data_IF_501787689211
#
_entry.id   IF_501787689211
#
_cell.length_a   1.000
_cell.length_b   1.000
_cell.length_c   1.000
_cell.angle_alpha   90.00
_cell.angle_beta   90.00
_cell.angle_gamma   90.00
#
_symmetry.space_group_name_H-M   'P 1'
#
loop_
_entity.id
_entity.type
_entity.pdbx_description
1 polymer ?
#
# COMPACT_ATOMS: atom_id res chain seq x y z
N UNK A 1 3.28 30.23 4.21
CA UNK A 1 3.21 28.94 5.23
C UNK A 1 2.82 27.74 4.33
N UNK A 2 4.31 27.15 3.88
CA UNK A 2 4.03 26.05 2.94
C UNK A 2 3.10 25.03 3.14
N UNK A 3 2.62 25.41 1.72
CA UNK A 3 1.52 23.91 2.07
C UNK A 3 2.20 22.50 1.18
N UNK A 4 2.59 21.57 2.65
CA UNK A 4 2.70 20.06 2.40
C UNK A 4 2.01 19.55 1.39
N UNK A 5 2.49 19.29 0.08
CA UNK A 5 1.80 19.01 -1.34
C UNK A 5 1.31 17.18 -0.87
N UNK A 6 -0.03 17.44 -1.35
CA UNK A 6 -0.41 16.43 -0.94
C UNK A 6 -0.51 15.33 -2.03
N UNK A 7 0.17 13.90 -1.87
CA UNK A 7 0.12 13.50 -3.13
C UNK A 7 -0.56 13.45 -4.21
N UNK A 8 -1.61 13.64 -3.81
CA UNK A 8 -2.81 13.74 -4.49
C UNK A 8 -3.24 14.88 -5.41
N UNK A 9 -3.01 15.83 -5.01
CA UNK A 9 -2.57 17.73 -5.18
C UNK A 9 -1.13 17.25 -6.67
N UNK A 10 -0.29 16.56 -6.05
CA UNK A 10 1.29 16.36 -7.31
C UNK A 10 0.61 16.13 -8.22
N UNK A 11 -0.07 15.08 -8.24
CA UNK A 11 -1.34 14.28 -9.79
C UNK A 11 -2.39 15.08 -10.02
N UNK A 12 -2.99 16.34 -9.69
CA UNK A 12 -4.38 16.94 -9.79
C UNK A 12 -5.48 15.97 -9.82
N UNK A 13 -5.53 15.40 -8.63
CA UNK A 13 -6.29 14.08 -8.76
C UNK A 13 -7.05 14.85 -7.39
N UNK A 14 -8.42 13.95 -7.35
CA UNK A 14 -9.39 14.02 -5.84
C UNK A 14 -8.88 12.95 -4.88
N UNK A 15 -8.64 13.40 -3.57
CA UNK A 15 -8.37 12.45 -2.86
C UNK A 15 -9.12 11.19 -2.57
N UNK A 16 -8.92 9.94 -2.81
CA UNK A 16 -9.98 9.21 -3.33
C UNK A 16 -9.13 7.88 -2.97
N UNK A 17 -10.16 6.71 -2.07
CA UNK A 17 -9.14 5.51 -2.15
C UNK A 17 -9.65 4.26 -3.68
N UNK A 18 -10.33 4.58 -4.30
CA UNK A 18 -10.72 4.29 -5.62
C UNK A 18 -10.27 5.34 -6.28
N UNK A 19 -9.49 5.10 -6.63
CA UNK A 19 -8.47 6.08 -8.17
C UNK A 19 -7.71 4.72 -9.47
N UNK A 20 -8.25 5.33 -10.69
CA UNK A 20 -7.90 4.65 -11.87
C UNK A 20 -6.70 4.14 -11.73
N UNK A 21 -5.92 3.11 -11.98
CA UNK A 21 -4.82 3.24 -12.01
C UNK A 21 -3.79 3.41 -13.57
N UNK A 22 -4.91 3.57 -14.14
CA UNK A 22 -4.10 4.30 -15.76
C UNK A 22 -4.62 5.88 -15.23
N UNK A 23 -5.37 6.54 -14.88
CA UNK A 23 -5.32 8.10 -14.86
C UNK A 23 -3.69 8.58 -14.11
N UNK A 24 -3.69 7.70 -13.05
CA UNK A 24 -2.24 7.70 -11.84
C UNK A 24 -1.32 7.47 -12.96
N UNK A 25 -1.07 6.73 -13.79
CA UNK A 25 0.22 6.05 -14.72
C UNK A 25 0.09 7.24 -15.25
N UNK A 26 -0.52 7.61 -16.03
CA UNK A 26 -0.91 8.80 -17.34
C UNK A 26 -0.30 10.10 -16.71
N UNK A 27 -0.30 10.70 -15.48
CA UNK A 27 -0.19 11.67 -14.89
C UNK A 27 1.45 11.27 -14.21
N UNK A 28 1.72 10.17 -13.53
CA UNK A 28 3.10 10.68 -13.18
C UNK A 28 4.30 10.19 -14.57
N UNK A 29 3.92 9.66 -15.63
CA UNK A 29 4.70 9.70 -17.26
C UNK A 29 4.76 11.03 -17.32
N UNK A 30 4.07 11.72 -17.18
CA UNK A 30 3.54 13.16 -17.66
C UNK A 30 4.80 13.89 -16.88
N UNK A 31 4.81 13.96 -15.22
CA UNK A 31 5.53 14.44 -14.74
C UNK A 31 6.84 14.34 -14.58
N UNK A 32 7.23 12.62 -14.77
CA UNK A 32 8.40 12.39 -14.95
C UNK A 32 9.25 12.91 -16.16
N UNK A 33 8.38 13.10 -17.06
CA UNK A 33 9.04 13.56 -18.77
C UNK A 33 9.42 15.22 -18.47
N UNK A 34 8.40 16.05 -17.45
CA UNK A 34 8.61 17.44 -17.08
C UNK A 34 9.92 17.41 -15.96
N UNK A 35 9.92 16.62 -14.90
CA UNK A 35 11.24 17.26 -14.04
C UNK A 35 12.04 15.86 -13.57
N UNK A 36 12.55 15.52 -15.65
CA UNK A 36 13.50 14.55 -15.30
C UNK A 36 15.41 15.30 -15.51
N UNK A 37 15.82 14.81 -14.81
CA UNK A 37 17.50 15.02 -14.50
C UNK A 37 18.17 15.77 -16.16
N UNK A 38 17.98 14.96 -17.06
CA UNK A 38 18.47 15.34 -18.31
C UNK A 38 17.62 16.31 -18.85
N UNK A 39 16.44 16.55 -18.63
CA UNK A 39 15.85 18.02 -19.03
C UNK A 39 16.38 19.10 -18.36
N UNK A 40 16.24 18.80 -16.77
CA UNK A 40 16.48 20.00 -16.00
C UNK A 40 18.27 20.06 -15.91
N UNK A 41 19.03 20.35 -17.21
CA UNK A 41 20.15 20.81 -16.75
C UNK A 41 20.70 22.27 -17.07
N UNK A 42 19.48 22.79 -17.47
CA UNK A 42 19.60 24.39 -17.69
C UNK A 42 18.52 25.35 -16.99
N UNK A 43 17.35 24.55 -16.50
CA UNK A 43 16.31 25.54 -15.74
C UNK A 43 16.81 25.47 -14.03
N UNK A 44 17.50 26.40 -13.53
CA UNK A 44 16.86 26.81 -12.48
C UNK A 44 15.60 26.52 -11.51
N UNK A 45 16.19 25.60 -10.44
CA UNK A 45 14.96 24.54 -9.51
C UNK A 45 14.80 25.81 -8.50
N UNK A 46 13.49 26.56 -9.51
CA UNK A 46 12.42 28.09 -8.93
C UNK A 46 11.30 27.33 -8.60
N UNK A 47 10.84 25.47 -8.51
CA UNK A 47 9.77 25.17 -7.55
C UNK A 47 10.06 24.49 -6.66
N UNK A 48 10.74 25.26 -5.39
CA UNK A 48 11.77 24.64 -4.38
C UNK A 48 11.18 23.47 -3.64
N UNK A 49 10.27 22.58 -3.44
CA UNK A 49 9.75 21.62 -3.07
C UNK A 49 9.61 20.32 -3.54
N UNK A 50 9.74 19.90 -5.10
CA UNK A 50 8.77 19.42 -6.30
C UNK A 50 9.91 18.52 -6.93
N UNK A 51 10.24 17.10 -6.57
CA UNK A 51 11.57 16.71 -7.11
C UNK A 51 11.00 15.25 -7.92
N UNK A 52 11.81 14.45 -8.60
CA UNK A 52 11.64 13.09 -9.08
C UNK A 52 11.23 12.15 -8.20
N UNK A 53 12.21 11.97 -6.92
CA UNK A 53 11.90 11.62 -5.60
C UNK A 53 10.57 11.55 -5.19
N UNK A 54 10.30 12.53 -5.07
CA UNK A 54 8.82 12.67 -4.24
C UNK A 54 7.55 12.15 -5.17
N UNK A 55 7.70 12.91 -6.50
CA UNK A 55 7.30 12.40 -7.88
C UNK A 55 7.01 10.63 -7.40
N UNK A 56 7.89 10.00 -7.53
CA UNK A 56 7.58 8.42 -7.43
C UNK A 56 7.36 8.22 -6.00
N UNK A 57 7.72 8.76 -4.95
CA UNK A 57 7.06 8.01 -3.43
C UNK A 57 5.49 8.11 -3.71
N UNK A 58 5.20 9.61 -4.02
CA UNK A 58 3.56 9.70 -4.39
C UNK A 58 3.22 8.92 -4.66
N UNK A 59 3.66 8.16 -6.33
CA UNK A 59 3.12 7.40 -7.18
C UNK A 59 3.46 5.86 -6.68
N UNK A 60 4.70 5.70 -5.89
CA UNK A 60 4.32 4.51 -5.16
C UNK A 60 3.21 4.08 -4.28
N UNK A 61 3.17 5.56 -3.12
CA UNK A 61 2.08 5.12 -2.10
C UNK A 61 0.38 5.54 -2.96
N UNK A 62 0.57 5.87 -3.78
CA UNK A 62 -0.66 5.16 -4.14
C UNK A 62 -1.19 4.60 -5.04
N UNK A 63 -0.42 4.01 -5.92
CA UNK A 63 -0.64 2.72 -6.77
C UNK A 63 -0.96 1.67 -5.88
N UNK A 64 -0.44 1.53 -4.69
CA UNK A 64 -0.32 0.39 -3.79
C UNK A 64 -1.63 0.75 -3.03
N UNK A 65 -3.06 0.06 -2.71
CA UNK A 65 -3.95 0.17 -2.15
C UNK A 65 -3.53 0.31 -0.98
N UNK A 66 -2.67 -0.71 -0.11
CA UNK A 66 -3.02 -0.60 1.32
C UNK A 66 -1.80 0.54 1.98
N UNK A 67 -0.81 1.36 1.27
CA UNK A 67 -0.21 2.68 1.26
C UNK A 67 -0.99 4.00 1.14
N UNK A 68 -2.20 3.57 -0.28
CA UNK A 68 -3.31 4.65 -0.23
C UNK A 68 -3.92 4.81 0.85
N UNK A 69 -4.75 3.46 1.47
CA UNK A 69 -5.57 3.64 2.30
C UNK A 69 -4.93 4.36 3.80
N UNK A 70 -3.99 4.31 4.09
CA UNK A 70 -2.98 4.70 5.04
C UNK A 70 -2.46 5.89 4.76
N UNK A 71 -2.29 6.47 3.59
CA UNK A 71 -2.31 7.65 3.26
C UNK A 71 -3.44 8.53 3.72
N UNK A 72 -4.66 8.20 2.85
CA UNK A 72 -5.77 8.77 3.37
C UNK A 72 -6.12 8.72 4.72
N UNK A 73 -6.49 7.57 5.64
CA UNK A 73 -6.52 7.79 6.57
C UNK A 73 -5.64 8.55 7.57
N UNK A 74 -4.00 9.05 7.17
CA UNK A 74 -3.78 10.21 8.06
C UNK A 74 -3.66 11.36 7.53
N UNK A 75 -4.41 11.69 6.31
CA UNK A 75 -5.12 13.05 5.90
C UNK A 75 -5.88 13.28 6.99
N UNK A 76 -7.19 12.49 6.44
CA UNK A 76 -8.01 12.92 7.66
C UNK A 76 -7.95 13.14 9.45
N UNK A 77 -6.36 13.26 9.20
CA UNK A 77 -5.90 13.41 11.47
C UNK A 77 -5.88 12.58 11.91
N UNK A 78 -6.40 11.21 11.04
CA UNK A 78 -6.29 9.84 12.34
C UNK A 78 -4.64 9.20 12.16
N UNK A 79 -4.65 8.71 13.49
CA UNK A 79 -3.83 7.70 13.78
C UNK A 79 -3.78 6.55 13.79
N UNK A 80 -3.01 5.75 13.54
CA UNK A 80 -3.27 4.03 13.57
C UNK A 80 -3.21 3.85 15.32
N UNK A 81 -4.39 3.23 16.05
CA UNK A 81 -4.16 2.80 16.94
C UNK A 81 -3.43 1.56 17.15
N UNK A 82 -2.61 1.30 17.84
CA UNK A 82 -1.96 -0.55 17.37
C UNK A 82 -2.60 -1.72 18.79
N UNK A 83 -3.51 -1.00 18.64
CA UNK A 83 -4.45 -2.24 19.56
C UNK A 83 -5.17 -3.30 19.27
N UNK A 84 -4.49 -4.50 18.57
CA UNK A 84 -5.21 -5.68 18.13
C UNK A 84 -6.07 -6.41 19.50
N UNK A 85 -6.80 -7.03 18.96
CA UNK A 85 -7.39 -8.14 20.35
C UNK A 85 -5.95 -9.11 20.42
N UNK A 86 -6.39 -10.10 21.41
CA UNK A 86 -5.36 -11.14 21.39
C UNK A 86 -6.11 -12.06 20.97
N UNK A 87 -7.04 -12.23 20.73
CA UNK A 87 -7.76 -13.67 19.77
C UNK A 87 -7.41 -13.87 18.07
N UNK A 88 -7.11 -12.63 17.96
CA UNK A 88 -6.90 -12.03 16.31
C UNK A 88 -4.76 -12.20 16.21
N UNK A 89 -4.30 -11.88 17.36
CA UNK A 89 -2.89 -11.94 17.68
C UNK A 89 -2.84 -13.76 17.53
N UNK A 90 -3.14 -13.95 18.31
CA UNK A 90 -3.49 -15.88 18.44
C UNK A 90 -4.09 -16.61 17.19
N UNK A 91 -4.60 -16.07 16.33
CA UNK A 91 -5.09 -16.79 14.77
C UNK A 91 -3.38 -16.45 13.95
N UNK A 92 -3.32 -15.29 13.96
CA UNK A 92 -2.18 -15.51 13.11
C UNK A 92 -1.19 -16.20 13.73
N UNK A 93 -0.64 -16.05 14.71
CA UNK A 93 0.22 -17.29 15.14
C UNK A 93 0.13 -18.56 14.91
N UNK A 94 -1.01 -18.95 15.01
CA UNK A 94 -1.60 -20.58 15.10
C UNK A 94 -1.55 -20.68 13.34
N UNK A 95 -1.75 -19.48 12.54
CA UNK A 95 -2.01 -19.97 10.73
C UNK A 95 -0.46 -19.98 10.21
N UNK A 96 0.46 -18.95 10.92
CA UNK A 96 1.73 -19.00 10.85
C UNK A 96 2.65 -20.02 10.72
N UNK A 97 2.00 -21.11 12.21
CA UNK A 97 2.76 -22.24 12.05
C UNK A 97 2.24 -23.31 11.35
N UNK A 98 0.64 -23.22 11.23
CA UNK A 98 0.18 -24.27 9.78
C UNK A 98 1.13 -23.76 8.22
N UNK A 99 1.35 -22.61 7.88
CA UNK A 99 2.10 -22.22 6.88
C UNK A 99 3.43 -22.73 6.90
N UNK A 100 4.08 -23.18 8.09
CA UNK A 100 5.36 -23.22 8.22
C UNK A 100 5.66 -24.82 8.02
N UNK A 101 5.09 -25.70 8.97
CA UNK A 101 5.08 -27.07 8.92
C UNK A 101 4.05 -27.58 7.49
N UNK A 102 3.36 -27.05 7.12
CA UNK A 102 2.90 -27.92 6.10
C UNK A 102 3.73 -27.94 5.18
N UNK A 103 3.35 -29.15 3.95
CA UNK A 103 4.09 -29.26 2.68
C UNK A 103 3.13 -29.83 1.86
N UNK A 104 1.73 -29.46 2.27
CA UNK A 104 0.07 -29.37 1.21
C UNK A 104 0.25 -28.00 0.39
N UNK A 105 0.84 -28.29 -0.75
CA UNK A 105 0.27 -27.19 -1.32
C UNK A 105 -1.31 -27.02 -1.99
N UNK A 106 -2.49 -27.69 -1.94
CA UNK A 106 -3.98 -27.30 -1.58
C UNK A 106 -3.97 -26.91 -0.11
N UNK A 107 -3.52 -27.17 0.65
CA UNK A 107 -3.83 -26.03 1.78
C UNK A 107 -2.82 -24.95 1.67
N UNK A 108 -2.16 -25.16 1.46
CA UNK A 108 -1.57 -23.84 1.05
C UNK A 108 -2.15 -22.37 0.34
N UNK A 109 -2.82 -23.34 -0.72
CA UNK A 109 -3.52 -22.16 -1.60
C UNK A 109 -4.66 -22.14 -1.21
N UNK A 110 -5.25 -22.76 -0.41
CA UNK A 110 -6.95 -22.54 0.45
C UNK A 110 -6.81 -21.06 1.04
N UNK A 111 -5.18 -21.23 2.34
CA UNK A 111 -4.65 -20.43 2.99
C UNK A 111 -4.70 -19.23 2.42
N UNK A 112 -4.08 -19.41 1.22
CA UNK A 112 -4.08 -18.17 -0.10
C UNK A 112 -5.24 -17.61 -0.09
N UNK A 113 -6.06 -18.32 -0.51
CA UNK A 113 -7.61 -17.99 -0.76
C UNK A 113 -8.25 -17.09 0.09
N UNK A 114 -8.29 -17.92 1.79
CA UNK A 114 -8.69 -17.20 2.98
C UNK A 114 -8.34 -16.01 3.20
N UNK A 115 -6.35 -15.59 2.84
CA UNK A 115 -5.78 -14.75 3.13
C UNK A 115 -6.56 -13.41 2.27
N UNK A 116 -6.47 -13.87 0.83
CA UNK A 116 -7.36 -12.84 -0.27
C UNK A 116 -8.47 -11.97 0.27
N UNK A 117 -9.62 -12.92 0.74
CA UNK A 117 -10.43 -12.67 0.98
C UNK A 117 -10.38 -11.56 1.83
N UNK A 118 -10.07 -11.47 3.45
CA UNK A 118 -9.68 -10.79 4.53
C UNK A 118 -9.30 -10.01 4.31
N UNK A 119 -8.05 -9.88 3.26
CA UNK A 119 -7.70 -8.42 2.56
C UNK A 119 -8.80 -7.37 2.23
N UNK A 120 -9.37 -8.40 1.51
CA UNK A 120 -10.58 -7.22 0.51
C UNK A 120 -11.54 -6.49 1.72
N UNK A 121 -11.77 -7.69 2.45
CA UNK A 121 -12.60 -6.93 3.75
C UNK A 121 -12.26 -6.05 4.43
N UNK A 122 -10.65 -5.76 4.71
CA UNK A 122 -9.79 -4.95 5.39
C UNK A 122 -9.70 -4.05 4.06
N UNK A 123 -9.83 -3.51 2.79
CA UNK A 123 -9.89 -2.76 1.89
C UNK A 123 -11.18 -2.27 2.02
N UNK A 124 -12.36 -3.12 2.38
CA UNK A 124 -13.68 -2.38 2.43
C UNK A 124 -13.90 -1.14 3.38
N UNK A 125 -12.98 -1.80 4.57
CA UNK A 125 -12.93 -1.08 6.27
C UNK A 125 -11.69 -0.03 5.85
N UNK A 126 -11.32 0.61 5.17
CA UNK A 126 -9.94 1.39 5.14
C UNK A 126 -10.04 2.84 5.96
N UNK A 127 -11.24 2.72 6.51
CA UNK A 127 -11.36 4.12 7.57
C UNK A 127 -11.60 3.86 8.87
N UNK A 128 -11.12 2.35 9.36
CA UNK A 128 -11.03 1.73 10.34
C UNK A 128 -9.13 1.51 10.57
N UNK A 129 -8.87 2.09 11.71
CA UNK A 129 -7.71 1.40 12.32
C UNK A 129 -7.10 0.07 12.45
N UNK A 130 -8.32 -0.44 13.24
CA UNK A 130 -8.11 -1.74 13.28
C UNK A 130 -8.28 -2.65 12.20
N UNK A 131 -9.05 -2.33 10.82
CA UNK A 131 -8.78 -3.24 9.80
C UNK A 131 -7.61 -2.40 9.13
N UNK A 132 -6.91 -1.53 8.95
CA UNK A 132 -5.91 -0.87 8.55
C UNK A 132 -4.70 -2.12 8.89
N UNK A 133 -4.98 -2.01 10.30
CA UNK A 133 -3.49 -2.77 10.82
C UNK A 133 -3.62 -4.36 10.47
N UNK A 134 -4.73 -4.88 10.18
CA UNK A 134 -5.18 -6.21 10.51
C UNK A 134 -4.60 -6.61 9.05
N UNK A 135 -5.02 -5.36 8.01
CA UNK A 135 -4.28 -5.84 6.44
C UNK A 135 -2.58 -6.03 6.76
N UNK A 136 -2.39 -5.08 6.65
CA UNK A 136 -1.13 -5.73 7.13
C UNK A 136 -0.16 -6.85 7.86
N UNK A 137 -1.22 -7.24 8.59
CA UNK A 137 -1.00 -9.08 8.97
C UNK A 137 -1.24 -9.82 7.43
N UNK A 138 -2.21 -9.59 7.22
CA UNK A 138 -2.72 -10.22 5.83
C UNK A 138 -1.58 -10.56 4.97
N UNK A 139 -1.36 -9.27 4.48
CA UNK A 139 -0.29 -8.73 3.27
C UNK A 139 1.42 -9.56 3.85
N UNK A 140 1.87 -9.87 4.88
CA UNK A 140 3.07 -10.41 5.27
C UNK A 140 2.25 -11.93 5.04
N UNK A 141 1.62 -12.35 5.58
CA UNK A 141 0.60 -13.74 5.70
C UNK A 141 0.79 -14.28 4.09
N UNK A 142 0.20 -13.54 3.18
CA UNK A 142 -0.03 -14.06 1.93
C UNK A 142 1.62 -13.95 1.62
N UNK A 143 2.41 -13.00 1.71
CA UNK A 143 3.74 -13.39 1.04
C UNK A 143 4.42 -14.60 1.61
N UNK A 144 4.03 -14.31 2.54
CA UNK A 144 4.79 -15.95 3.40
C UNK A 144 4.33 -17.29 2.75
N UNK A 145 2.69 -17.25 2.02
CA UNK A 145 2.59 -18.45 1.94
C UNK A 145 2.77 -18.69 -0.08
N UNK A 146 3.05 -17.19 -0.22
CA UNK A 146 3.25 -17.44 -1.65
C UNK A 146 4.80 -17.69 -2.04
N UNK A 147 5.86 -17.47 -0.92
CA UNK A 147 7.27 -17.70 -0.74
C UNK A 147 7.10 -19.20 -0.85
N UNK A 148 6.21 -19.97 0.22
CA UNK A 148 6.43 -20.98 0.77
C UNK A 148 5.43 -22.09 -0.76
N UNK A 149 5.02 -21.82 -1.46
CA UNK A 149 4.50 -22.72 -2.46
C UNK A 149 5.45 -22.66 -3.42
N UNK A 150 6.10 -21.33 -3.94
CA UNK A 150 7.61 -21.60 -4.53
C UNK A 150 8.36 -22.17 -4.23
N UNK A 151 8.37 -22.45 -2.55
CA UNK A 151 9.81 -23.51 -2.58
C UNK A 151 9.59 -25.20 -2.44
N UNK A 152 8.06 -25.13 -2.54
CA UNK A 152 7.52 -26.62 -2.88
C UNK A 152 7.27 -27.07 -4.53
N UNK A 153 7.39 -26.70 -5.12
CA UNK A 153 7.27 -26.17 -6.56
C UNK A 153 8.56 -26.81 -7.35
#
# INVERSE_FOLDING_TARGET
MGSIQNYFEIFKIKPSFDIQPTILQSKYHELCKKYHPDISSDFDIKDGDLNIAIINNAYKTLLNDYKRAIYLYKLNGNHLNKNLSTDFLNEILLTNETIDMTTNIDVLNKLKEITVLKINECKNKYNDSNSLIKWKYYDRMLKNISNKIEMLM
#
